data_IF_809274629461
#
_entry.id   IF_809274629461
#
_cell.length_a   1.000
_cell.length_b   1.000
_cell.length_c   1.000
_cell.angle_alpha   90.00
_cell.angle_beta   90.00
_cell.angle_gamma   90.00
#
_symmetry.space_group_name_H-M   'P 1'
#
loop_
_entity.id
_entity.type
_entity.pdbx_description
1 polymer ?
#
# COMPACT_ATOMS: atom_id res chain seq x y z
N UNK A 1 41.67 35.13 -36.12
CA UNK A 1 40.67 34.90 -36.97
C UNK A 1 39.87 33.88 -38.31
N UNK A 2 38.62 34.60 -37.62
CA UNK A 2 36.86 33.23 -38.17
C UNK A 2 37.28 32.15 -38.00
N UNK A 3 36.38 31.22 -37.00
CA UNK A 3 35.94 30.45 -37.56
C UNK A 3 34.64 30.15 -38.13
N UNK A 4 34.37 29.47 -39.25
CA UNK A 4 33.43 29.02 -40.65
C UNK A 4 31.98 27.91 -40.11
N UNK A 5 31.06 28.70 -39.75
CA UNK A 5 29.71 28.38 -39.04
C UNK A 5 29.48 27.34 -40.56
N UNK A 6 29.37 25.97 -40.74
CA UNK A 6 28.67 25.21 -41.48
C UNK A 6 27.18 25.47 -41.06
N UNK A 7 26.50 26.13 -41.85
CA UNK A 7 24.91 26.51 -42.14
C UNK A 7 23.92 25.19 -42.97
N UNK A 8 23.26 24.74 -42.41
CA UNK A 8 22.57 23.38 -42.81
C UNK A 8 22.26 23.69 -44.35
N UNK A 9 22.03 23.08 -45.44
CA UNK A 9 21.45 23.57 -46.83
C UNK A 9 20.16 22.84 -47.09
N UNK A 10 19.22 24.48 -47.72
CA UNK A 10 17.70 24.18 -47.53
C UNK A 10 17.32 22.75 -48.15
N UNK A 11 18.41 22.57 -49.07
CA UNK A 11 17.57 20.82 -49.21
C UNK A 11 17.88 19.54 -48.57
N UNK A 12 18.59 19.49 -47.26
CA UNK A 12 18.57 19.14 -46.76
C UNK A 12 17.46 19.48 -45.21
N UNK A 13 17.01 20.43 -45.31
CA UNK A 13 16.26 20.94 -44.17
C UNK A 13 14.95 20.23 -44.82
N UNK A 14 14.59 20.18 -46.14
CA UNK A 14 13.17 19.84 -46.64
C UNK A 14 13.05 18.01 -46.46
N UNK A 15 13.93 17.14 -46.90
CA UNK A 15 14.25 15.83 -46.19
C UNK A 15 14.36 15.82 -45.80
N UNK A 16 14.20 16.53 -44.18
CA UNK A 16 14.40 15.82 -43.12
C UNK A 16 12.88 16.31 -42.14
N UNK A 17 11.89 16.78 -42.96
CA UNK A 17 10.81 17.57 -42.37
C UNK A 17 9.98 16.97 -42.69
N UNK A 18 9.72 15.78 -43.93
CA UNK A 18 8.99 14.83 -44.44
C UNK A 18 8.86 13.74 -43.04
N UNK A 19 10.32 13.44 -41.96
CA UNK A 19 10.03 11.84 -41.05
C UNK A 19 9.48 12.54 -40.18
N UNK A 20 9.18 14.15 -39.65
CA UNK A 20 8.51 14.38 -38.79
C UNK A 20 7.04 14.95 -38.72
N UNK A 21 6.66 14.54 -39.47
CA UNK A 21 5.32 14.55 -39.93
C UNK A 21 4.08 13.57 -40.06
N UNK A 22 4.86 12.22 -40.61
CA UNK A 22 4.56 10.78 -40.17
C UNK A 22 3.90 10.59 -39.20
N UNK A 23 5.11 11.20 -37.73
CA UNK A 23 5.01 10.39 -36.12
C UNK A 23 3.79 11.06 -35.58
N UNK A 24 3.38 12.05 -35.77
CA UNK A 24 2.32 13.31 -35.54
C UNK A 24 0.59 12.58 -35.85
N UNK A 25 0.96 11.92 -36.68
CA UNK A 25 -0.47 11.21 -37.07
C UNK A 25 -1.03 9.83 -36.45
N UNK A 26 -0.37 9.42 -35.76
CA UNK A 26 -0.34 8.23 -34.72
C UNK A 26 -1.38 8.81 -33.69
N UNK A 27 -2.23 8.07 -33.32
CA UNK A 27 -3.13 8.60 -31.81
C UNK A 27 -1.88 8.31 -30.94
N UNK A 28 -1.43 8.91 -29.66
CA UNK A 28 -1.18 8.62 -28.73
C UNK A 28 -1.38 7.11 -28.51
N UNK A 29 -0.70 6.21 -28.66
CA UNK A 29 -1.20 4.50 -28.38
C UNK A 29 -1.82 4.93 -26.69
N UNK A 30 -3.01 5.17 -26.53
CA UNK A 30 -3.05 4.68 -25.23
C UNK A 30 -2.85 3.49 -25.05
N UNK A 31 -1.87 3.10 -24.11
CA UNK A 31 -1.21 1.96 -23.50
C UNK A 31 -2.41 2.40 -22.40
N UNK A 32 -3.60 1.38 -22.71
CA UNK A 32 -3.98 1.36 -21.05
C UNK A 32 -2.93 1.06 -20.08
N UNK A 33 -3.21 1.57 -19.09
CA UNK A 33 -2.05 1.45 -17.65
C UNK A 33 -2.36 0.26 -16.88
N UNK A 34 -2.03 -1.02 -17.67
CA UNK A 34 -1.97 -2.09 -17.24
C UNK A 34 -1.41 -2.09 -15.92
N UNK A 35 -1.86 -1.20 -14.88
CA UNK A 35 -1.60 -1.38 -13.26
C UNK A 35 -1.45 -2.77 -13.45
N UNK A 36 -0.82 -3.33 -13.19
CA UNK A 36 -0.46 -5.00 -12.45
C UNK A 36 -0.24 -4.57 -11.02
N UNK A 37 -1.32 -5.50 -10.46
CA UNK A 37 -1.14 -5.61 -8.80
C UNK A 37 0.28 -6.48 -8.46
N UNK A 38 1.62 -5.54 -7.99
CA UNK A 38 2.75 -6.83 -7.74
C UNK A 38 2.89 -7.36 -6.76
N UNK A 39 1.76 -7.39 -5.83
CA UNK A 39 1.77 -7.90 -4.46
C UNK A 39 0.45 -7.96 -3.95
N UNK A 40 -0.28 -9.22 -3.73
CA UNK A 40 -1.64 -9.75 -3.50
C UNK A 40 -1.54 -9.47 -2.08
N UNK A 41 -2.23 -9.02 -1.22
CA UNK A 41 -2.79 -9.03 0.13
C UNK A 41 -3.83 -10.02 0.32
N UNK A 42 -3.94 -10.47 1.47
CA UNK A 42 -4.90 -11.37 2.64
C UNK A 42 -5.67 -10.44 3.36
N UNK A 43 -6.43 -9.69 3.48
CA UNK A 43 -7.45 -9.28 4.68
C UNK A 43 -7.93 -9.91 6.28
N UNK A 44 -6.90 -10.26 6.78
CA UNK A 44 -6.79 -11.74 7.54
C UNK A 44 -7.81 -12.26 8.97
N UNK A 45 -8.79 -10.86 8.42
CA UNK A 45 -10.40 -10.72 9.03
C UNK A 45 -11.20 -12.19 8.04
N UNK A 46 -11.00 -12.28 7.45
CA UNK A 46 -11.43 -13.52 6.45
C UNK A 46 -11.65 -14.75 6.98
N UNK A 47 -9.87 -15.03 7.99
CA UNK A 47 -9.76 -16.46 8.70
C UNK A 47 -9.22 -15.98 10.02
N UNK A 48 -10.34 -15.32 10.81
CA UNK A 48 -10.23 -15.26 12.18
C UNK A 48 -10.31 -15.97 12.82
N UNK A 49 -11.20 -17.33 12.55
CA UNK A 49 -11.62 -18.29 13.28
C UNK A 49 -10.39 -19.27 12.84
N UNK A 50 -9.54 -19.63 12.01
CA UNK A 50 -8.66 -20.64 11.55
C UNK A 50 -7.50 -19.95 12.82
N UNK A 51 -6.99 -18.52 12.44
CA UNK A 51 -6.37 -17.89 13.39
C UNK A 51 -6.15 -17.73 14.69
N UNK A 52 -7.57 -17.98 15.19
CA UNK A 52 -7.70 -18.18 16.61
C UNK A 52 -7.97 -19.65 17.20
N UNK A 53 -7.69 -20.76 16.58
CA UNK A 53 -7.43 -22.18 16.39
C UNK A 53 -6.00 -22.81 16.36
N UNK A 54 -5.05 -22.00 15.14
CA UNK A 54 -3.92 -22.42 15.16
C UNK A 54 -3.08 -21.11 14.09
N UNK A 55 -2.67 -20.14 15.00
CA UNK A 55 -2.28 -18.80 13.88
C UNK A 55 -1.11 -19.06 13.76
N UNK A 56 -0.22 -19.84 13.82
CA UNK A 56 1.39 -20.87 12.96
C UNK A 56 0.90 -21.13 11.97
N UNK A 57 0.45 -22.17 11.86
CA UNK A 57 -0.65 -23.00 10.98
C UNK A 57 -1.13 -22.73 10.24
N UNK A 58 -2.28 -21.68 10.36
CA UNK A 58 -2.83 -20.75 9.25
C UNK A 58 -1.78 -20.09 8.50
N UNK A 59 -1.63 -19.33 9.23
CA UNK A 59 0.03 -18.17 8.53
C UNK A 59 0.82 -18.89 7.82
N UNK A 60 1.26 -20.36 8.22
CA UNK A 60 1.85 -20.89 7.15
C UNK A 60 1.21 -21.63 5.71
N UNK A 61 0.07 -21.61 6.16
CA UNK A 61 -1.03 -22.55 4.60
C UNK A 61 -0.92 -21.36 3.91
N UNK A 62 -1.42 -20.16 4.59
CA UNK A 62 -1.75 -18.95 3.49
C UNK A 62 -0.25 -18.21 2.62
N UNK A 63 0.93 -18.57 3.50
CA UNK A 63 2.01 -18.01 2.79
C UNK A 63 2.08 -19.44 1.91
N UNK A 64 1.68 -21.05 1.70
CA UNK A 64 1.77 -21.97 0.57
C UNK A 64 1.06 -22.03 -0.48
N UNK A 65 -0.32 -20.91 -0.30
CA UNK A 65 -0.94 -20.37 -1.12
C UNK A 65 -0.36 -19.65 -1.92
N UNK A 66 1.03 -18.94 -1.87
CA UNK A 66 0.92 -17.42 -2.50
C UNK A 66 1.08 -16.32 -2.05
N UNK A 67 0.48 -16.45 -0.83
CA UNK A 67 0.11 -14.93 -0.98
C UNK A 67 1.19 -14.77 0.11
N UNK A 68 1.77 -13.15 0.28
CA UNK A 68 2.93 -12.72 0.69
C UNK A 68 2.69 -11.32 1.44
N UNK A 69 1.89 -10.82 1.69
CA UNK A 69 1.41 -9.39 2.55
C UNK A 69 0.10 -9.96 3.14
N UNK A 70 -0.14 -9.21 4.43
CA UNK A 70 -1.12 -10.00 5.65
C UNK A 70 -1.78 -8.18 5.97
N UNK A 71 -3.08 -7.92 6.35
CA UNK A 71 -3.65 -7.29 6.80
C UNK A 71 -3.76 -7.81 8.08
N UNK A 72 -4.01 -7.46 9.25
CA UNK A 72 -4.41 -8.06 10.16
C UNK A 72 -5.60 -7.48 10.71
N UNK A 73 -5.98 -8.12 11.43
CA UNK A 73 -7.58 -7.88 11.95
C UNK A 73 -7.34 -8.18 13.70
N UNK A 74 -6.41 -6.98 14.33
CA UNK A 74 -6.19 -7.48 15.59
C UNK A 74 -5.53 -8.10 15.91
N UNK A 75 -4.22 -8.19 16.89
CA UNK A 75 -2.84 -9.31 16.88
C UNK A 75 -3.11 -10.55 17.95
N UNK A 76 -4.69 -11.27 18.06
CA UNK A 76 -4.54 -12.56 18.86
C UNK A 76 -3.77 -12.56 19.95
N UNK A 77 -3.35 -11.71 21.38
CA UNK A 77 -3.04 -11.57 21.96
C UNK A 77 -1.59 -12.15 21.80
N UNK A 78 -1.11 -11.69 20.75
CA UNK A 78 0.47 -11.98 20.58
C UNK A 78 1.45 -10.38 20.78
N UNK A 79 2.41 -10.74 20.62
CA UNK A 79 3.55 -9.31 21.11
C UNK A 79 4.23 -8.90 19.49
N UNK A 80 4.46 -7.66 18.76
CA UNK A 80 4.46 -7.74 17.91
C UNK A 80 6.06 -8.30 17.14
N UNK A 81 6.82 -8.59 18.04
CA UNK A 81 8.33 -9.72 18.07
C UNK A 81 7.71 -11.33 17.74
N UNK A 82 6.51 -11.67 18.02
CA UNK A 82 6.25 -12.88 17.89
C UNK A 82 5.19 -13.01 16.53
N UNK A 83 4.64 -11.80 16.35
CA UNK A 83 4.36 -12.20 14.82
C UNK A 83 5.28 -11.78 14.09
N UNK A 84 6.25 -10.61 14.54
CA UNK A 84 7.20 -10.51 13.09
C UNK A 84 7.83 -11.99 13.01
N UNK A 85 8.55 -12.31 13.82
CA UNK A 85 9.08 -13.99 13.41
C UNK A 85 8.41 -14.98 12.80
N UNK A 86 6.82 -14.98 12.88
CA UNK A 86 6.00 -15.67 11.81
C UNK A 86 6.35 -15.44 10.79
N UNK A 87 5.97 -14.27 10.57
CA UNK A 87 5.79 -13.46 9.15
C UNK A 87 7.40 -13.55 8.69
N UNK A 88 8.64 -13.12 9.35
CA UNK A 88 9.71 -13.28 8.83
C UNK A 88 9.98 -14.84 8.40
N UNK A 89 9.61 -15.76 9.04
CA UNK A 89 9.83 -17.52 9.17
C UNK A 89 9.22 -18.44 7.77
N UNK A 90 8.14 -17.19 7.56
CA UNK A 90 7.14 -17.60 6.19
C UNK A 90 7.48 -16.51 5.07
N UNK A 91 8.22 -15.88 4.88
CA UNK A 91 8.44 -14.75 3.67
C UNK A 91 7.79 -13.56 3.28
N UNK A 92 6.82 -13.46 4.74
CA UNK A 92 5.28 -12.75 4.48
C UNK A 92 5.74 -11.22 5.21
N UNK A 93 4.93 -10.40 4.69
CA UNK A 93 4.84 -8.75 5.69
C UNK A 93 3.69 -8.47 5.60
N UNK A 94 3.42 -7.44 6.77
CA UNK A 94 2.37 -7.13 7.14
C UNK A 94 2.36 -5.38 6.69
N UNK A 95 1.75 -4.35 5.88
CA UNK A 95 1.95 -3.08 5.96
C UNK A 95 1.10 -2.49 6.74
N UNK A 96 0.04 -3.26 6.90
CA UNK A 96 -1.39 -2.34 7.46
C UNK A 96 -1.76 -3.47 8.69
N UNK A 97 -2.52 -3.07 9.37
CA UNK A 97 -3.97 -3.70 10.44
C UNK A 97 -4.53 -3.07 10.73
N UNK A 98 -5.78 -3.75 10.81
CA UNK A 98 -7.35 -3.47 11.21
C UNK A 98 -7.24 -2.47 13.22
N UNK A 99 -6.94 -2.15 13.33
CA UNK A 99 -7.16 -1.48 14.91
C UNK A 99 -8.60 -0.31 15.46
N UNK A 100 -8.83 -1.06 16.45
CA UNK A 100 -10.38 -0.32 16.68
C UNK A 100 -10.36 1.14 16.98
N UNK A 101 -11.27 1.89 16.74
CA UNK A 101 -10.74 3.11 17.43
C UNK A 101 -10.71 3.39 18.97
N UNK A 102 -11.57 2.73 19.13
CA UNK A 102 -11.26 2.94 20.98
C UNK A 102 -9.76 2.45 21.41
N UNK A 103 -8.84 1.47 20.91
CA UNK A 103 -7.70 1.51 21.34
C UNK A 103 -6.70 2.58 20.95
N UNK A 104 -7.30 2.93 19.74
CA UNK A 104 -6.72 4.77 19.50
C UNK A 104 -6.94 5.80 20.11
N UNK A 105 -7.77 5.77 20.69
CA UNK A 105 -8.80 6.69 21.95
C UNK A 105 -7.59 6.46 22.64
N UNK A 106 -7.83 5.27 23.61
CA UNK A 106 -7.04 4.68 24.88
C UNK A 106 -5.40 5.40 24.37
N UNK A 107 -4.66 4.97 23.67
CA UNK A 107 -3.28 5.53 23.26
C UNK A 107 -2.82 5.01 21.95
N UNK A 108 -3.40 6.01 21.21
CA UNK A 108 -2.22 6.17 19.84
C UNK A 108 -0.81 5.58 19.81
N UNK A 109 -0.27 6.27 20.53
CA UNK A 109 1.52 6.07 20.65
C UNK A 109 1.79 4.41 20.84
N UNK A 110 0.70 3.63 21.65
CA UNK A 110 1.58 2.51 21.58
C UNK A 110 0.86 1.77 20.51
N UNK A 111 -0.43 1.95 19.96
CA UNK A 111 -0.63 1.35 18.83
C UNK A 111 0.32 1.31 18.13
N UNK A 112 0.80 2.87 17.64
CA UNK A 112 1.80 3.16 16.71
C UNK A 112 3.37 2.51 16.72
N UNK A 113 3.68 2.01 18.25
CA UNK A 113 4.88 1.55 18.36
C UNK A 113 4.78 0.01 17.96
N UNK A 114 3.94 -0.46 18.07
CA UNK A 114 3.47 -1.83 17.79
C UNK A 114 3.32 -2.23 16.45
N UNK A 115 2.76 -1.19 15.49
CA UNK A 115 3.09 -1.19 14.29
C UNK A 115 4.24 -0.85 14.02
N UNK A 116 4.89 -0.29 14.12
CA UNK A 116 6.11 0.02 13.71
C UNK A 116 7.27 -0.99 14.41
N UNK A 117 7.24 -1.75 15.45
CA UNK A 117 7.93 -3.09 15.41
C UNK A 117 7.54 -4.00 14.34
N UNK A 118 6.08 -3.79 13.97
CA UNK A 118 5.98 -5.04 13.29
C UNK A 118 6.57 -5.04 11.53
N UNK A 119 6.56 -3.38 11.55
CA UNK A 119 7.35 -2.94 10.17
C UNK A 119 6.15 -2.55 9.59
N UNK A 120 4.67 -2.00 10.17
CA UNK A 120 3.49 -1.62 9.25
C UNK A 120 3.62 -0.47 9.18
N UNK A 121 3.41 0.14 7.98
CA UNK A 121 2.90 1.74 7.48
C UNK A 121 1.53 1.97 7.88
N UNK A 122 1.05 1.39 7.71
CA UNK A 122 -0.58 1.88 7.89
C UNK A 122 -1.44 1.21 8.96
N UNK A 123 -2.22 2.20 10.05
CA UNK A 123 -2.92 1.83 10.85
C UNK A 123 -4.43 2.11 10.27
N UNK A 124 -5.35 0.89 10.04
CA UNK A 124 -6.44 1.11 9.28
C UNK A 124 -7.87 1.36 11.03
N UNK A 125 -8.31 2.24 10.56
CA UNK A 125 -9.89 2.44 11.54
C UNK A 125 -11.10 1.33 10.57
N UNK A 126 -11.07 0.25 11.03
CA UNK A 126 -12.08 -0.22 10.12
C UNK A 126 -13.48 -0.21 10.37
N UNK A 127 -14.06 0.66 11.05
CA UNK A 127 -15.16 1.12 11.69
C UNK A 127 -15.34 1.83 12.57
N UNK A 128 -16.35 2.45 12.30
CA UNK A 128 -16.79 3.58 12.94
C UNK A 128 -18.12 3.31 13.77
N UNK A 129 -18.38 3.07 15.55
CA UNK A 129 -19.93 2.93 15.81
C UNK A 129 -21.03 3.84 14.91
N UNK A 130 -22.28 3.09 14.76
CA UNK A 130 -22.97 3.66 14.06
C UNK A 130 -23.62 4.84 14.72
N UNK A 131 -23.67 5.21 15.91
CA UNK A 131 -23.61 6.42 16.57
C UNK A 131 -23.29 7.67 16.66
N UNK A 132 -22.03 7.15 16.35
CA UNK A 132 -21.20 7.95 16.03
C UNK A 132 -20.20 8.61 14.50
N UNK A 133 -21.30 8.49 13.74
CA UNK A 133 -21.80 8.94 12.73
C UNK A 133 -21.73 10.25 11.83
N UNK A 134 -22.46 11.05 12.92
CA UNK A 134 -22.58 12.38 12.52
C UNK A 134 -21.20 13.24 11.42
N UNK A 135 -21.57 14.30 11.26
CA UNK A 135 -21.01 15.53 10.95
C UNK A 135 -19.75 15.59 11.76
N UNK A 136 -20.03 16.26 13.25
CA UNK A 136 -19.62 16.43 14.17
C UNK A 136 -18.50 15.20 14.88
N UNK A 137 -19.06 13.97 14.79
CA UNK A 137 -18.32 12.86 15.02
C UNK A 137 -17.36 13.14 14.48
N UNK A 138 -17.11 12.69 12.70
CA UNK A 138 -16.43 12.58 12.03
C UNK A 138 -15.19 14.09 12.35
N UNK A 139 -15.43 14.91 12.57
CA UNK A 139 -14.32 16.24 12.63
C UNK A 139 -13.89 15.98 14.35
N UNK A 140 -14.66 15.07 15.07
CA UNK A 140 -13.80 14.64 16.52
C UNK A 140 -12.93 13.16 16.72
N UNK A 141 -13.83 12.70 15.34
CA UNK A 141 -12.47 11.39 14.83
C UNK A 141 -11.06 12.26 14.52
N UNK A 142 -11.72 12.78 13.20
CA UNK A 142 -10.17 13.79 12.44
C UNK A 142 -9.23 14.32 13.40
N UNK A 143 -10.02 15.00 14.78
CA UNK A 143 -8.84 16.28 15.61
C UNK A 143 -7.98 14.83 16.62
N UNK A 144 -9.01 13.70 16.85
CA UNK A 144 -8.31 12.64 17.57
C UNK A 144 -7.34 12.28 17.11
N UNK A 145 -7.16 11.94 15.62
CA UNK A 145 -5.99 11.03 14.53
C UNK A 145 -5.17 12.00 14.69
N UNK A 146 -5.57 12.95 14.41
CA UNK A 146 -3.97 14.11 14.20
C UNK A 146 -3.41 14.37 15.63
N UNK A 147 -3.90 14.24 16.70
CA UNK A 147 -2.80 14.41 17.65
C UNK A 147 -1.57 13.14 18.17
N UNK A 148 -1.38 12.97 16.92
CA UNK A 148 -0.55 11.71 17.51
C UNK A 148 0.87 12.77 17.17
#
# INVERSE_FOLDING_TARGET
MRKTDKSLGRRQFLGNGLVLAAGSLLPPLSLAQARRVERVGLQLYTLRNELSQDFEGTLAKVAELGYREMEFAGYFNRSAREIRQVLDDNGMSSPAAHIQLAAIRADLQKEIDFAAELGQQFIVVPIVANNERSLDDFKRHAETLNRA
#
